data_IF_481083401065
#
_entry.id   IF_481083401065
#
_cell.length_a   1.000
_cell.length_b   1.000
_cell.length_c   1.000
_cell.angle_alpha   90.00
_cell.angle_beta   90.00
_cell.angle_gamma   90.00
#
_symmetry.space_group_name_H-M   'P 1'
#
loop_
_entity.id
_entity.type
_entity.pdbx_description
1 polymer ?
#
# COMPACT_ATOMS: atom_id res chain seq x y z
N UNK A 1 -4.41 23.70 6.93
CA UNK A 1 -4.06 22.40 5.63
C UNK A 1 -3.68 20.97 6.35
N UNK A 2 -3.38 20.83 7.24
CA UNK A 2 -3.26 19.60 8.06
C UNK A 2 -4.94 18.75 8.49
N UNK A 3 -5.72 20.06 9.14
CA UNK A 3 -7.31 19.80 9.86
C UNK A 3 -7.91 19.31 8.94
N UNK A 4 -7.82 19.42 7.33
CA UNK A 4 -8.47 19.24 6.22
C UNK A 4 -7.96 17.80 5.43
N UNK A 5 -6.80 17.62 5.50
CA UNK A 5 -6.68 16.08 5.47
C UNK A 5 -6.89 15.09 6.05
N UNK A 6 -6.73 15.49 7.30
CA UNK A 6 -7.36 14.42 8.41
C UNK A 6 -9.44 14.45 8.67
N UNK A 7 -10.07 15.54 7.89
CA UNK A 7 -11.20 15.83 7.80
C UNK A 7 -11.50 14.68 6.60
N UNK A 8 -10.80 14.81 5.61
CA UNK A 8 -10.86 14.02 4.29
C UNK A 8 -11.11 12.44 4.49
N UNK A 9 -10.10 12.09 5.68
CA UNK A 9 -9.34 10.57 5.49
C UNK A 9 -10.45 10.34 6.83
N UNK A 10 -11.07 10.79 7.38
CA UNK A 10 -12.05 10.08 8.46
C UNK A 10 -13.19 10.04 7.21
N UNK A 11 -13.69 11.12 6.40
CA UNK A 11 -14.91 10.74 5.55
C UNK A 11 -14.57 9.62 4.94
N UNK A 12 -13.42 9.58 3.89
CA UNK A 12 -12.70 8.78 3.23
C UNK A 12 -13.05 6.38 4.43
N UNK A 13 -12.57 6.76 5.00
CA UNK A 13 -13.10 5.82 6.12
C UNK A 13 -14.35 5.73 7.03
N UNK A 14 -15.14 6.14 6.70
CA UNK A 14 -16.80 6.13 6.60
C UNK A 14 -17.10 6.08 5.52
N UNK A 15 -16.87 6.06 4.31
CA UNK A 15 -17.38 5.64 3.20
C UNK A 15 -17.11 4.59 2.89
N UNK A 16 -15.77 4.05 3.51
CA UNK A 16 -15.03 2.92 2.92
C UNK A 16 -15.18 2.05 1.14
N UNK A 17 -15.74 1.34 0.89
CA UNK A 17 -16.01 0.82 -0.96
C UNK A 17 -16.85 1.81 -1.46
N UNK A 18 -17.26 2.91 -1.38
CA UNK A 18 -18.07 4.22 -1.64
C UNK A 18 -16.89 5.23 -1.85
N UNK A 19 -15.80 4.97 -1.12
CA UNK A 19 -14.86 6.34 -1.81
C UNK A 19 -14.24 6.11 -2.81
N UNK A 20 -14.62 4.87 -3.47
CA UNK A 20 -14.09 4.78 -4.76
C UNK A 20 -14.59 6.03 -5.79
N UNK A 21 -15.50 6.30 -5.43
CA UNK A 21 -16.52 7.42 -5.92
C UNK A 21 -15.74 8.67 -6.49
N UNK A 22 -14.78 8.74 -5.55
CA UNK A 22 -13.82 10.23 -5.29
C UNK A 22 -12.76 9.86 -5.86
N UNK A 23 -12.42 8.65 -6.32
CA UNK A 23 -11.25 8.12 -5.81
C UNK A 23 -10.08 8.77 -6.77
N UNK A 24 -10.58 9.56 -7.77
CA UNK A 24 -9.22 10.80 -8.77
C UNK A 24 -8.92 11.95 -8.00
N UNK A 25 -10.07 12.24 -7.18
CA UNK A 25 -10.06 13.90 -6.67
C UNK A 25 -9.35 13.47 -5.21
N UNK A 26 -9.74 12.02 -4.69
CA UNK A 26 -8.93 11.75 -3.34
C UNK A 26 -7.32 11.85 -3.82
N UNK A 27 -6.73 11.02 -4.82
CA UNK A 27 -5.83 10.39 -5.30
C UNK A 27 -5.09 12.00 -5.74
N UNK A 28 -5.59 12.48 -6.20
CA UNK A 28 -5.11 14.16 -6.94
C UNK A 28 -4.79 14.79 -5.78
N UNK A 29 -5.07 15.29 -5.16
CA UNK A 29 -5.66 15.86 -3.54
C UNK A 29 -3.90 15.51 -2.96
N UNK A 30 -4.02 14.34 -2.47
CA UNK A 30 -3.37 13.63 -1.80
C UNK A 30 -1.28 14.02 -2.18
N UNK A 31 -1.33 13.46 -3.59
CA UNK A 31 -0.25 13.61 -4.49
C UNK A 31 0.05 15.14 -5.19
N UNK A 32 -0.67 16.01 -4.85
CA UNK A 32 -0.28 17.61 -4.51
C UNK A 32 -0.27 17.93 -3.40
N UNK A 33 -0.49 17.63 -2.27
CA UNK A 33 0.29 17.62 -1.11
C UNK A 33 1.18 16.88 -0.44
N UNK A 34 1.87 16.03 -1.58
CA UNK A 34 3.10 15.76 -0.79
C UNK A 34 4.03 16.39 -1.72
N UNK A 35 3.79 17.40 -2.05
CA UNK A 35 4.94 18.49 -3.22
C UNK A 35 4.62 19.46 -2.16
N UNK A 36 3.76 19.79 -1.12
CA UNK A 36 3.91 20.99 -0.18
C UNK A 36 5.18 21.14 0.63
N UNK A 37 5.92 22.53 0.82
CA UNK A 37 7.50 23.05 1.40
C UNK A 37 7.37 22.49 2.83
N UNK A 38 5.74 22.42 3.27
CA UNK A 38 6.26 21.85 4.86
C UNK A 38 6.00 19.99 4.80
N UNK A 39 7.16 19.79 5.27
CA UNK A 39 7.31 17.90 5.89
C UNK A 39 6.07 17.62 6.22
N UNK A 40 6.18 18.30 7.09
CA UNK A 40 4.65 17.58 8.08
C UNK A 40 3.27 17.78 7.21
N UNK A 41 2.67 18.50 6.13
CA UNK A 41 2.27 18.34 5.27
C UNK A 41 2.11 17.18 4.38
N UNK A 42 3.10 16.98 3.49
CA UNK A 42 3.74 15.85 3.23
C UNK A 42 3.58 14.33 3.80
N UNK A 43 3.98 14.61 4.78
CA UNK A 43 4.05 13.22 5.81
C UNK A 43 2.19 13.10 5.99
N UNK A 44 1.39 14.09 6.36
CA UNK A 44 -0.14 13.63 6.76
C UNK A 44 -0.70 13.13 4.95
N UNK A 45 0.06 13.76 3.45
CA UNK A 45 -0.83 13.32 2.68
C UNK A 45 -0.49 12.19 2.39
N UNK A 46 1.00 11.74 2.69
CA UNK A 46 1.49 10.33 2.11
C UNK A 46 0.80 9.34 3.25
N UNK A 47 0.14 9.45 4.49
CA UNK A 47 -0.10 8.98 5.45
C UNK A 47 -1.85 8.77 5.12
N UNK A 48 -2.34 9.75 4.34
CA UNK A 48 -3.82 9.55 3.76
C UNK A 48 -3.84 9.02 2.18
N UNK A 49 -2.63 9.19 1.81
CA UNK A 49 -2.64 7.96 0.60
C UNK A 49 -2.77 6.98 0.71
N UNK A 50 -1.29 6.13 1.58
CA UNK A 50 -1.56 4.85 2.34
C UNK A 50 -2.51 4.28 2.43
N UNK A 51 -3.56 5.17 3.38
CA UNK A 51 -5.09 4.58 3.60
C UNK A 51 -6.19 4.41 2.81
N UNK A 52 -5.67 5.50 1.89
CA UNK A 52 -6.62 5.08 0.45
C UNK A 52 -6.83 4.21 -0.35
N UNK A 53 -4.87 4.13 -0.24
CA UNK A 53 -4.52 2.28 -1.38
C UNK A 53 -5.37 1.25 -0.53
N UNK A 54 -4.86 1.16 0.86
CA UNK A 54 -5.96 0.08 1.55
C UNK A 54 -7.04 -0.47 1.17
N UNK A 55 -7.70 1.15 1.39
CA UNK A 55 -9.32 1.00 1.42
C UNK A 55 -9.62 0.42 -0.32
N UNK A 56 -9.14 1.17 -0.80
CA UNK A 56 -9.41 0.60 -2.05
C UNK A 56 -9.07 -0.16 -3.00
N UNK A 57 -8.03 -1.14 -2.59
CA UNK A 57 -7.22 -1.86 -3.09
C UNK A 57 -6.79 -1.99 -4.15
N UNK A 58 -7.15 -3.41 -5.18
CA UNK A 58 -6.89 -3.43 -6.26
C UNK A 58 -7.86 -1.90 -7.27
N UNK A 59 -8.90 -1.54 -6.46
CA UNK A 59 -9.91 -0.48 -7.56
C UNK A 59 -8.67 0.68 -7.80
N UNK A 60 -7.26 0.61 -7.16
CA UNK A 60 -6.51 1.92 -7.64
C UNK A 60 -5.57 1.42 -8.37
N UNK A 61 -6.03 0.95 -9.69
CA UNK A 61 -4.74 0.16 -10.26
C UNK A 61 -4.19 0.88 -11.49
N UNK A 62 -5.03 1.98 -11.61
CA UNK A 62 -4.54 3.02 -13.00
C UNK A 62 -3.57 4.22 -12.23
N UNK A 63 -3.87 4.45 -11.15
CA UNK A 63 -3.14 4.99 -10.58
C UNK A 63 -1.66 4.93 -9.89
N UNK A 64 -1.74 3.45 -9.96
CA UNK A 64 -0.07 2.77 -9.12
C UNK A 64 1.08 3.10 -9.61
N UNK A 65 1.43 3.69 -10.97
CA UNK A 65 2.36 4.18 -11.60
C UNK A 65 2.81 5.50 -10.92
N UNK A 66 1.69 6.66 -10.86
CA UNK A 66 2.11 7.63 -10.61
C UNK A 66 2.38 7.53 -8.43
N UNK A 67 1.64 6.70 -7.61
CA UNK A 67 2.05 6.17 -6.39
C UNK A 67 3.62 5.71 -6.60
N UNK A 68 3.49 4.79 -7.18
CA UNK A 68 5.21 4.64 -7.35
C UNK A 68 6.07 5.81 -7.29
N UNK A 69 5.57 5.98 -8.42
CA UNK A 69 6.87 7.04 -8.86
C UNK A 69 7.21 8.68 -7.71
N UNK A 70 6.09 8.75 -7.19
CA UNK A 70 5.97 9.60 -5.98
C UNK A 70 6.58 9.04 -4.44
N UNK A 71 6.51 8.46 -4.19
CA UNK A 71 6.68 7.32 -3.59
C UNK A 71 8.53 7.28 -3.56
N UNK A 72 9.40 6.74 -5.15
CA UNK A 72 10.47 6.79 -5.39
C UNK A 72 11.23 7.84 -5.10
N UNK A 73 10.31 8.94 -5.61
CA UNK A 73 10.59 10.26 -5.72
C UNK A 73 11.05 10.80 -4.14
N UNK A 74 10.26 10.90 -3.52
CA UNK A 74 10.07 11.28 -1.96
C UNK A 74 11.22 10.24 -1.14
N UNK A 75 11.46 8.95 -1.10
CA UNK A 75 12.52 8.57 -0.90
C UNK A 75 13.84 8.92 -1.24
N UNK A 76 14.13 8.83 -2.54
CA UNK A 76 15.37 9.32 -3.24
C UNK A 76 15.69 10.85 -2.61
N UNK A 77 14.54 11.93 -2.10
CA UNK A 77 15.23 13.10 -2.33
C UNK A 77 14.85 14.27 -1.40
N UNK A 78 13.13 13.62 -0.54
CA UNK A 78 12.74 14.29 0.70
C UNK A 78 14.44 14.05 1.76
N UNK A 79 14.29 15.83 2.29
CA UNK A 79 15.51 16.10 3.20
C UNK A 79 14.64 15.22 4.53
N UNK A 80 13.92 15.52 4.96
CA UNK A 80 13.34 15.16 5.78
C UNK A 80 12.84 13.83 6.28
N UNK A 81 13.04 13.23 7.72
CA UNK A 81 12.78 11.56 7.61
C UNK A 81 11.57 11.42 7.76
N UNK A 82 10.57 12.33 8.36
CA UNK A 82 8.70 11.76 8.26
C UNK A 82 7.85 11.63 7.13
N UNK A 83 8.24 12.04 5.91
CA UNK A 83 8.20 11.80 4.81
C UNK A 83 8.78 10.97 4.09
N UNK A 84 9.74 10.30 4.18
CA UNK A 84 10.59 8.99 3.87
C UNK A 84 10.25 7.92 4.65
N UNK A 85 9.85 7.78 6.06
CA UNK A 85 9.14 6.94 6.78
C UNK A 85 7.31 6.62 6.32
N UNK A 86 6.71 7.82 5.78
CA UNK A 86 5.22 7.54 5.41
C UNK A 86 5.32 6.95 4.14
N UNK A 87 6.47 7.73 3.11
CA UNK A 87 6.15 6.84 1.85
C UNK A 87 6.30 5.26 1.73
N UNK A 88 7.29 5.04 3.19
CA UNK A 88 7.57 3.19 3.14
C UNK A 88 6.30 2.83 3.51
N UNK A 89 5.55 3.51 4.34
CA UNK A 89 4.16 3.05 4.89
C UNK A 89 2.95 2.90 4.23
N UNK A 90 3.39 4.05 2.83
CA UNK A 90 2.39 3.98 1.58
C UNK A 90 2.37 2.50 0.98
N UNK A 91 3.42 2.26 0.71
CA UNK A 91 4.02 0.50 0.37
C UNK A 91 3.28 -0.60 1.18
N UNK A 92 3.47 -0.19 2.10
CA UNK A 92 2.81 -1.27 3.39
C UNK A 92 1.37 -1.21 3.55
N UNK A 93 0.76 -0.20 3.57
CA UNK A 93 -0.62 -0.09 3.12
C UNK A 93 -1.40 -0.73 2.21
N UNK A 94 -0.87 -0.43 0.87
CA UNK A 94 -1.33 -0.22 -0.10
C UNK A 94 -1.10 -1.74 -0.65
N UNK A 95 0.14 -2.76 -0.01
CA UNK A 95 0.06 -4.53 -0.10
C UNK A 95 -0.72 -4.84 0.77
N UNK A 96 -1.49 -4.38 2.19
CA UNK A 96 -2.47 -4.79 2.99
C UNK A 96 -3.49 -4.75 2.17
N UNK A 97 -3.94 -3.44 1.36
CA UNK A 97 -5.02 -3.33 0.68
C UNK A 97 -5.34 -4.28 -0.47
N UNK A 98 -3.93 -4.38 -1.27
CA UNK A 98 -4.17 -5.70 -2.26
C UNK A 98 -4.19 -7.51 -1.65
N UNK A 99 -3.69 -7.48 -0.73
CA UNK A 99 -3.61 -8.83 -0.01
C UNK A 99 -3.47 -10.33 -0.67
N UNK A 100 -4.38 -10.46 -1.27
CA UNK A 100 -4.37 -11.59 -1.98
C UNK A 100 -4.22 -11.38 -4.21
N UNK A 101 -4.11 -10.13 -4.05
CA UNK A 101 -4.63 -9.55 -5.64
C UNK A 101 -3.22 -8.92 -6.19
N UNK A 102 -2.39 -8.88 -5.19
CA UNK A 102 -1.18 -8.30 -4.88
C UNK A 102 -0.28 -8.88 -6.16
N UNK A 103 -0.49 -9.64 -6.38
CA UNK A 103 0.54 -9.95 -7.76
C UNK A 103 -0.11 -9.69 -8.85
N UNK A 104 -1.72 -10.18 -9.17
CA UNK A 104 -2.46 -9.81 -10.28
C UNK A 104 -2.39 -8.55 -10.42
N UNK A 105 -2.36 -7.84 -9.58
CA UNK A 105 -2.43 -6.06 -9.78
C UNK A 105 -0.70 -5.79 -9.57
N UNK A 106 0.17 -6.11 -8.98
CA UNK A 106 1.19 -4.92 -9.30
C UNK A 106 2.26 -6.28 -10.02
N UNK A 107 1.84 -7.37 -10.93
CA UNK A 107 2.91 -8.14 -11.81
C UNK A 107 3.47 -6.90 -12.36
N UNK A 108 3.86 -5.96 -13.15
CA UNK A 108 4.99 -4.93 -13.72
C UNK A 108 5.83 -4.97 -12.66
N UNK A 109 5.19 -4.07 -11.58
CA UNK A 109 6.26 -3.31 -10.44
C UNK A 109 6.70 -3.98 -9.68
N UNK A 110 6.18 -5.40 -9.22
CA UNK A 110 6.51 -5.59 -8.07
C UNK A 110 8.36 -6.07 -7.82
N UNK A 111 9.06 -6.54 -9.03
CA UNK A 111 10.68 -6.69 -8.95
C UNK A 111 11.06 -5.60 -8.84
N UNK A 112 10.39 -4.20 -9.07
CA UNK A 112 10.64 -2.81 -8.91
C UNK A 112 11.22 -2.48 -7.16
N UNK A 113 9.26 -2.77 -7.10
CA UNK A 113 9.25 -2.54 -5.86
C UNK A 113 10.16 -3.26 -4.45
N UNK A 114 10.62 -4.39 -4.93
CA UNK A 114 11.23 -5.18 -4.36
C UNK A 114 12.55 -4.85 -4.11
N UNK A 115 13.09 -4.22 -5.02
CA UNK A 115 14.49 -3.55 -5.65
C UNK A 115 14.65 -2.36 -4.63
N UNK A 116 13.85 -1.51 -4.94
CA UNK A 116 13.59 -0.21 -4.10
C UNK A 116 13.36 -0.32 -2.62
N UNK A 117 13.09 -1.38 -2.37
CA UNK A 117 12.82 -1.59 -0.58
C UNK A 117 13.83 -1.95 -0.24
N UNK A 118 15.17 -3.00 -0.87
CA UNK A 118 15.88 -3.13 -0.63
C UNK A 118 17.23 -2.58 -0.37
N UNK A 119 16.52 -1.39 -1.40
CA UNK A 119 17.86 0.33 -2.00
C UNK A 119 17.58 0.84 -0.81
N UNK A 120 16.77 1.02 0.00
CA UNK A 120 16.16 1.95 1.71
C UNK A 120 17.16 0.73 2.54
N UNK A 121 16.69 -0.01 2.66
CA UNK A 121 16.95 -0.62 3.50
C UNK A 121 18.56 -0.57 4.11
N UNK A 122 19.19 -0.65 2.93
CA UNK A 122 21.02 -0.76 2.80
C UNK A 122 21.18 0.85 2.83
N UNK A 123 20.45 2.17 2.00
CA UNK A 123 21.01 3.15 2.06
C UNK A 123 20.81 4.04 2.97
N UNK A 124 19.31 4.02 3.11
CA UNK A 124 18.70 5.03 4.22
C UNK A 124 18.98 5.83 5.22
N UNK A 125 19.14 6.97 6.18
CA UNK A 125 20.07 7.64 7.29
C UNK A 125 19.41 7.37 8.16
N UNK A 126 18.20 7.31 8.13
CA UNK A 126 17.21 6.92 9.31
C UNK A 126 17.04 5.80 9.57
N UNK A 127 17.03 4.78 10.77
CA UNK A 127 17.07 3.58 10.87
C UNK A 127 15.70 3.10 11.46
N UNK A 128 14.74 4.04 11.56
CA UNK A 128 13.20 3.71 11.17
C UNK A 128 12.64 3.22 10.02
N UNK A 129 13.13 4.52 9.32
CA UNK A 129 12.71 4.24 7.71
C UNK A 129 13.01 3.22 7.04
N UNK A 130 14.42 3.05 7.54
CA UNK A 130 15.05 1.15 7.30
C UNK A 130 13.87 -0.08 7.92
N UNK A 131 13.59 0.20 8.97
CA UNK A 131 13.11 -0.87 9.43
C UNK A 131 11.53 -0.75 9.25
N UNK A 132 10.90 0.73 8.84
CA UNK A 132 9.61 -0.06 7.70
C UNK A 132 9.47 -0.22 6.25
N UNK A 133 10.86 0.08 6.13
CA UNK A 133 11.17 -1.13 4.68
C UNK A 133 11.57 -2.40 4.63
N UNK A 134 12.06 -3.02 6.18
CA UNK A 134 12.22 -4.12 5.92
C UNK A 134 10.62 -4.90 6.36
N UNK A 135 9.92 -4.09 7.06
CA UNK A 135 8.99 -4.55 7.36
C UNK A 135 7.85 -4.66 5.83
N UNK A 136 8.08 -3.55 5.08
CA UNK A 136 7.61 -3.70 3.99
C UNK A 136 7.67 -4.73 3.46
N UNK A 137 8.83 -4.79 3.36
CA UNK A 137 9.04 -6.51 2.55
C UNK A 137 9.10 -7.54 2.99
N UNK A 138 9.09 -7.60 4.44
CA UNK A 138 8.26 -9.43 4.66
C UNK A 138 6.73 -8.91 4.42
N UNK A 139 5.69 -7.88 4.32
CA UNK A 139 4.86 -8.05 3.96
C UNK A 139 4.85 -8.43 2.09
N UNK A 140 5.24 -7.60 2.05
CA UNK A 140 5.50 -8.50 -0.07
C UNK A 140 5.79 -9.85 -0.31
N UNK A 141 6.77 -10.26 1.02
CA UNK A 141 6.78 -11.68 1.09
C UNK A 141 5.78 -12.29 1.07
N UNK A 142 5.54 -12.27 2.32
CA UNK A 142 4.15 -13.03 2.75
C UNK A 142 3.09 -13.09 1.70
N UNK A 143 2.52 -12.10 1.25
CA UNK A 143 1.89 -12.00 -0.03
C UNK A 143 2.74 -12.73 -0.93
N UNK A 144 3.97 -12.83 -1.86
CA UNK A 144 4.58 -13.92 -2.62
C UNK A 144 4.19 -15.53 -2.48
N UNK A 145 4.41 -16.09 -1.12
CA UNK A 145 4.11 -17.24 -0.62
C UNK A 145 2.92 -17.91 -0.41
N UNK A 146 1.53 -16.45 -0.47
CA UNK A 146 0.61 -16.53 -0.08
C UNK A 146 -0.07 -17.21 -1.46
N UNK A 147 0.31 -16.20 -2.37
CA UNK A 147 -0.12 -16.77 -3.84
C UNK A 147 0.78 -18.16 -4.59
N UNK A 148 1.77 -18.07 -4.27
CA UNK A 148 2.73 -19.41 -4.40
C UNK A 148 2.52 -20.76 -3.82
N UNK A 149 1.83 -20.55 -3.22
CA UNK A 149 1.12 -21.60 -1.89
C UNK A 149 -0.43 -21.32 -1.22
N UNK A 150 -1.20 -21.25 -2.21
CA UNK A 150 -2.75 -21.46 -2.06
C UNK A 150 -2.99 -22.14 -1.03
N UNK A 151 -3.61 -22.27 0.27
CA UNK A 151 -3.77 -22.99 1.20
C UNK A 151 -5.00 -24.05 0.61
N UNK A 152 -4.51 -24.97 0.68
CA UNK A 152 -5.33 -26.08 -0.09
C UNK A 152 -6.67 -26.60 0.98
N UNK A 153 -7.72 -26.05 0.84
CA UNK A 153 -9.17 -26.21 1.66
C UNK A 153 -8.93 -27.70 1.37
N UNK A 154 -8.66 -28.24 2.50
CA UNK A 154 -9.22 -30.06 2.83
C UNK A 154 -11.03 -30.21 2.52
N UNK A 155 -11.69 -30.22 1.51
CA UNK A 155 -13.16 -30.49 1.89
C UNK A 155 -13.01 -32.00 1.87
N UNK A 156 -13.48 -32.66 3.25
CA UNK A 156 -13.79 -33.97 2.86
C UNK A 156 -15.28 -34.27 2.55
N UNK A 157 -15.08 -34.52 1.06
CA UNK A 157 -16.47 -34.92 0.34
C UNK A 157 -17.32 -36.71 1.22
N UNK A 158 -17.79 -36.57 2.22
CA UNK A 158 -18.44 -37.91 2.65
C UNK A 158 -19.74 -37.81 1.92
N UNK A 159 -19.35 -39.42 1.27
CA UNK A 159 -20.09 -39.80 0.58
C UNK A 159 -20.92 -40.82 1.73
N UNK A 160 -22.56 -41.42 1.64
CA UNK A 160 -23.32 -41.81 2.70
C UNK A 160 -23.46 -43.06 1.39
N UNK A 161 -23.38 -44.18 1.62
CA UNK A 161 -23.56 -45.11 0.85
C UNK A 161 -25.19 -45.74 1.58
N UNK A 162 -26.25 -45.93 0.20
CA UNK A 162 -27.37 -46.52 0.64
C UNK A 162 -27.04 -47.92 1.12
N UNK A 163 -28.07 -48.62 2.19
CA UNK A 163 -28.01 -49.56 2.48
C UNK A 163 -28.21 -50.82 1.10
N UNK A 164 -27.33 -51.79 1.28
CA UNK A 164 -27.97 -52.60 -0.26
C UNK A 164 -29.64 -53.45 -0.08
N UNK A 165 -30.24 -53.77 -0.65
CA UNK A 165 -31.53 -54.25 -0.86
C UNK A 165 -31.58 -55.67 0.07
#
# INVERSE_FOLDING_TARGET
RLKVGETLIKVTRLLNEMAVVYKGELIGAYLQGCLDPDHLVRTSSLSNLGELCKILGFRIHMYLVDVFQLVSNILQTDRHPEPRRAAVMVVTLLLQGLGKDTFSTLQELVLELYRALKTVISTDKDDVTKLHAELALQELNSCTLNFLLPSQKMEKRIYVLDPLP
#
